data_IF_262856830357
#
_entry.id   IF_262856830357
#
_cell.length_a   1.000
_cell.length_b   1.000
_cell.length_c   1.000
_cell.angle_alpha   90.00
_cell.angle_beta   90.00
_cell.angle_gamma   90.00
#
_symmetry.space_group_name_H-M   'P 1'
#
loop_
_entity.id
_entity.type
_entity.pdbx_description
1 polymer ?
#
# COMPACT_ATOMS: atom_id res chain seq x y z
N UNK A 1 -17.38 -11.13 -17.35
CA UNK A 1 -18.28 -11.02 -18.35
C UNK A 1 -18.03 -11.82 -19.20
N UNK A 2 -18.90 -12.48 -20.40
CA UNK A 2 -18.73 -12.77 -21.99
C UNK A 2 -17.70 -11.89 -22.55
N UNK A 3 -16.63 -12.23 -22.47
CA UNK A 3 -15.52 -11.27 -23.93
C UNK A 3 -15.76 -11.30 -25.45
N UNK A 4 -15.87 -13.10 -25.97
CA UNK A 4 -15.89 -12.86 -27.21
C UNK A 4 -16.65 -14.57 -26.94
N UNK A 5 -17.17 -14.84 -28.49
CA UNK A 5 -17.46 -16.11 -28.96
C UNK A 5 -16.64 -17.19 -29.26
N UNK A 6 -15.64 -18.41 -28.94
CA UNK A 6 -15.11 -18.95 -29.79
C UNK A 6 -15.84 -20.42 -30.29
N UNK A 7 -16.15 -19.83 -31.73
CA UNK A 7 -16.96 -21.35 -32.61
C UNK A 7 -18.81 -21.15 -31.69
N UNK A 8 -18.92 -22.09 -32.49
CA UNK A 8 -20.65 -22.86 -31.96
C UNK A 8 -20.02 -22.65 -30.19
N UNK A 9 -19.62 -23.57 -29.78
CA UNK A 9 -19.73 -24.19 -28.68
C UNK A 9 -19.04 -23.85 -27.15
N UNK A 10 -17.62 -22.39 -27.52
CA UNK A 10 -16.64 -22.36 -26.27
C UNK A 10 -17.35 -20.67 -26.72
N UNK A 11 -16.99 -20.18 -25.00
CA UNK A 11 -17.03 -18.68 -24.79
C UNK A 11 -15.59 -18.27 -23.69
N UNK A 12 -15.54 -16.80 -24.19
CA UNK A 12 -14.43 -16.62 -23.65
C UNK A 12 -15.04 -15.36 -22.21
N UNK A 13 -14.35 -15.80 -21.10
CA UNK A 13 -14.79 -14.96 -20.12
C UNK A 13 -13.59 -13.97 -19.85
N UNK A 14 -14.36 -12.30 -19.44
CA UNK A 14 -13.08 -11.52 -18.22
C UNK A 14 -13.23 -12.34 -16.88
N UNK A 15 -12.16 -12.90 -16.59
CA UNK A 15 -12.09 -13.01 -14.98
C UNK A 15 -11.36 -12.04 -14.43
N UNK A 16 -12.30 -12.21 -13.24
CA UNK A 16 -11.38 -10.60 -12.31
C UNK A 16 -11.11 -11.47 -10.66
N UNK A 17 -10.28 -10.34 -9.99
CA UNK A 17 -9.80 -11.25 -9.08
C UNK A 17 -9.05 -12.68 -8.82
N UNK A 18 -9.77 -13.53 -7.85
CA UNK A 18 -9.03 -14.78 -7.64
C UNK A 18 -9.40 -15.60 -8.76
N UNK A 19 -9.84 -15.39 -9.92
CA UNK A 19 -10.23 -16.07 -10.81
C UNK A 19 -9.41 -15.78 -12.22
N UNK A 20 -8.52 -14.59 -11.77
CA UNK A 20 -7.45 -14.78 -12.87
C UNK A 20 -6.73 -15.28 -13.70
N UNK A 21 -6.25 -16.41 -12.56
CA UNK A 21 -5.37 -17.42 -12.75
C UNK A 21 -6.16 -18.81 -13.51
N UNK A 22 -7.14 -18.92 -13.65
CA UNK A 22 -7.82 -20.11 -14.34
C UNK A 22 -7.84 -19.95 -15.81
N UNK A 23 -8.18 -20.59 -16.47
CA UNK A 23 -8.55 -20.71 -18.21
C UNK A 23 -9.95 -19.61 -18.32
N UNK A 24 -9.83 -18.73 -19.36
CA UNK A 24 -10.66 -17.85 -19.35
C UNK A 24 -11.54 -18.46 -20.49
N UNK A 25 -11.80 -19.84 -22.35
CA UNK A 25 -12.48 -20.25 -22.25
C UNK A 25 -13.19 -21.19 -21.53
N UNK A 26 -14.83 -21.16 -21.51
CA UNK A 26 -15.54 -21.99 -20.97
C UNK A 26 -16.85 -22.73 -22.25
N UNK A 27 -16.95 -24.40 -22.08
CA UNK A 27 -18.17 -24.74 -22.83
C UNK A 27 -19.56 -23.50 -22.69
N UNK A 28 -20.25 -23.48 -23.79
CA UNK A 28 -21.40 -22.65 -23.82
C UNK A 28 -22.42 -23.31 -22.61
N UNK A 29 -22.17 -25.01 -23.00
CA UNK A 29 -22.93 -25.27 -21.58
C UNK A 29 -23.33 -24.95 -20.11
N UNK A 30 -22.23 -24.93 -19.78
CA UNK A 30 -22.16 -24.30 -18.32
C UNK A 30 -22.29 -23.07 -17.94
N UNK A 31 -22.96 -22.06 -18.95
CA UNK A 31 -23.52 -20.78 -18.79
C UNK A 31 -24.32 -20.72 -18.19
N UNK A 32 -24.64 -19.96 -17.25
CA UNK A 32 -26.39 -19.80 -17.32
C UNK A 32 -26.41 -17.65 -17.19
N UNK A 33 -27.59 -17.63 -17.59
CA UNK A 33 -27.91 -16.18 -17.57
C UNK A 33 -27.99 -15.51 -16.28
N UNK A 34 -27.55 -14.45 -15.71
CA UNK A 34 -27.41 -14.28 -15.02
C UNK A 34 -28.55 -13.25 -14.54
N UNK A 35 -29.53 -13.40 -13.31
CA UNK A 35 -30.36 -12.71 -13.09
C UNK A 35 -30.22 -12.13 -11.37
N UNK A 36 -30.60 -10.83 -11.58
CA UNK A 36 -30.32 -10.19 -10.52
C UNK A 36 -31.84 -10.62 -9.26
N UNK A 37 -31.13 -10.19 -8.29
CA UNK A 37 -32.11 -10.68 -7.14
C UNK A 37 -32.82 -9.89 -7.16
N UNK A 38 -34.36 -10.33 -6.74
CA UNK A 38 -35.61 -9.56 -7.13
C UNK A 38 -36.18 -8.87 -5.22
N UNK A 39 -35.74 -7.96 -5.02
CA UNK A 39 -36.28 -7.09 -4.22
C UNK A 39 -37.92 -7.05 -3.28
N UNK A 40 -38.35 -7.54 -4.10
CA UNK A 40 -39.94 -7.73 -3.58
C UNK A 40 -39.52 -9.45 -2.72
N UNK A 41 -39.31 -10.11 -3.34
CA UNK A 41 -39.19 -11.65 -3.34
C UNK A 41 -37.87 -11.97 -2.39
N UNK A 42 -36.99 -11.04 -2.14
CA UNK A 42 -35.74 -11.25 -1.34
C UNK A 42 -35.11 -10.09 -0.68
N UNK A 43 -36.40 -9.28 0.37
CA UNK A 43 -36.10 -7.97 1.39
C UNK A 43 -34.94 -7.61 2.03
N UNK A 44 -33.99 -9.04 1.96
CA UNK A 44 -33.05 -8.98 3.49
C UNK A 44 -31.98 -9.24 2.74
N UNK A 45 -31.81 -9.31 1.50
CA UNK A 45 -30.78 -9.56 0.69
C UNK A 45 -29.67 -8.32 0.64
N UNK A 46 -30.00 -7.53 1.65
CA UNK A 46 -28.60 -6.51 1.46
C UNK A 46 -27.13 -6.07 1.85
N UNK A 47 -26.46 -6.11 0.96
CA UNK A 47 -25.01 -6.47 1.23
C UNK A 47 -24.56 -5.51 2.81
N UNK A 48 -24.12 -6.31 3.90
CA UNK A 48 -24.01 -5.79 4.77
C UNK A 48 -22.92 -4.41 4.51
N UNK A 49 -22.94 -3.03 4.98
CA UNK A 49 -22.27 -1.80 4.61
C UNK A 49 -20.44 -2.41 5.06
N UNK A 50 -19.51 -2.00 4.47
CA UNK A 50 -18.05 -2.27 4.40
C UNK A 50 -17.80 -1.39 5.63
N UNK A 51 -17.75 -1.72 6.64
CA UNK A 51 -17.28 -1.38 7.77
C UNK A 51 -15.49 -1.67 7.24
N UNK A 52 -15.19 0.05 7.29
CA UNK A 52 -13.85 0.15 7.31
C UNK A 52 -13.18 0.57 8.60
N UNK A 53 -12.23 -0.25 9.11
CA UNK A 53 -11.94 0.46 10.43
C UNK A 53 -11.22 1.20 10.59
N UNK A 54 -11.51 2.60 11.80
CA UNK A 54 -10.85 3.35 11.62
C UNK A 54 -9.04 3.62 11.14
N UNK A 55 -9.13 4.27 10.39
CA UNK A 55 -7.69 4.70 10.07
C UNK A 55 -7.21 5.30 11.98
N UNK A 56 -6.17 4.03 12.37
CA UNK A 56 -5.29 4.59 13.57
C UNK A 56 -4.77 5.57 13.05
N UNK A 57 -4.97 7.13 13.09
CA UNK A 57 -4.00 8.15 12.88
C UNK A 57 -2.46 7.49 14.02
N UNK A 58 -1.55 7.30 13.36
CA UNK A 58 -0.42 6.60 13.55
C UNK A 58 0.37 7.76 14.81
N UNK A 59 0.92 7.19 15.48
CA UNK A 59 1.32 8.33 16.52
C UNK A 59 2.52 9.07 15.72
N UNK A 60 2.08 11.11 15.39
CA UNK A 60 2.86 11.20 14.93
C UNK A 60 4.33 11.09 15.53
N UNK A 61 5.08 10.72 15.07
CA UNK A 61 6.70 9.93 15.04
C UNK A 61 7.79 11.43 15.30
N UNK A 62 7.43 11.63 16.19
CA UNK A 62 8.65 12.99 16.92
C UNK A 62 10.11 12.73 16.85
N UNK A 63 10.99 13.11 15.70
CA UNK A 63 12.40 12.73 15.49
C UNK A 63 12.96 13.84 16.51
N UNK A 64 13.69 13.07 16.97
CA UNK A 64 14.93 14.06 18.15
C UNK A 64 16.29 14.48 17.59
N UNK A 65 16.65 13.45 17.22
CA UNK A 65 18.40 13.48 16.51
C UNK A 65 18.47 12.53 15.44
N UNK A 66 19.73 13.04 14.81
CA UNK A 66 20.05 12.09 13.67
C UNK A 66 21.20 11.97 14.25
N UNK A 67 21.67 10.44 14.18
CA UNK A 67 22.45 9.71 14.39
C UNK A 67 24.18 10.09 13.77
N UNK A 68 23.86 9.42 12.11
CA UNK A 68 24.32 8.89 11.39
C UNK A 68 23.94 9.66 9.78
N UNK A 69 25.37 9.40 8.95
CA UNK A 69 24.35 9.90 7.41
C UNK A 69 25.40 8.00 6.55
N UNK A 70 24.58 7.97 5.95
CA UNK A 70 25.01 7.17 4.60
C UNK A 70 24.65 7.07 3.31
N UNK A 71 25.67 7.09 2.25
CA UNK A 71 25.09 6.68 0.75
C UNK A 71 25.10 5.74 0.00
N UNK A 72 24.42 5.51 -0.21
CA UNK A 72 24.07 4.40 -0.75
C UNK A 72 24.29 4.81 -2.21
N UNK A 73 25.30 3.42 -2.63
CA UNK A 73 26.24 3.47 -4.55
C UNK A 73 25.25 3.60 -5.27
N UNK A 74 23.85 3.08 -5.05
CA UNK A 74 22.78 3.48 -6.05
C UNK A 74 21.73 4.23 -6.08
N UNK A 75 21.79 5.18 -5.35
CA UNK A 75 20.82 6.47 -4.76
C UNK A 75 21.73 7.52 -4.86
N UNK A 76 21.54 8.40 -5.47
CA UNK A 76 22.03 9.93 -5.78
C UNK A 76 21.68 10.55 -4.27
N UNK A 77 20.78 10.14 -3.93
CA UNK A 77 20.50 10.70 -2.19
C UNK A 77 20.72 10.04 -0.99
N UNK A 78 21.13 11.50 0.25
CA UNK A 78 22.12 10.46 0.74
C UNK A 78 20.38 9.81 2.39
N UNK A 79 20.97 8.99 3.33
CA UNK A 79 19.83 9.17 4.11
C UNK A 79 20.81 8.95 5.23
N UNK A 80 19.63 9.32 6.22
CA UNK A 80 20.02 9.53 7.52
C UNK A 80 19.50 8.59 8.56
N UNK A 81 20.30 8.30 9.61
CA UNK A 81 19.74 7.34 10.77
C UNK A 81 18.70 8.58 11.33
N UNK A 82 17.66 8.52 11.91
CA UNK A 82 16.85 8.88 13.41
C UNK A 82 16.68 8.24 13.96
N UNK A 83 16.69 9.36 15.09
CA UNK A 83 16.05 8.60 16.70
C UNK A 83 15.16 9.21 16.39
N UNK A 84 13.80 8.38 17.30
CA UNK A 84 12.76 9.09 17.71
C UNK A 84 12.74 9.55 19.22
N UNK A 85 11.73 10.43 19.87
CA UNK A 85 11.33 10.72 21.08
C UNK A 85 11.10 9.55 21.88
N UNK A 86 10.18 8.65 21.23
CA UNK A 86 9.62 7.42 21.89
C UNK A 86 10.50 6.28 21.88
N UNK A 87 10.85 5.79 23.01
CA UNK A 87 11.92 4.21 23.07
C UNK A 87 11.41 3.58 22.44
N UNK A 88 9.88 3.39 21.99
CA UNK A 88 9.10 2.36 21.63
C UNK A 88 10.06 2.30 20.08
N UNK A 89 9.97 3.11 19.20
CA UNK A 89 10.33 3.05 17.88
C UNK A 89 12.02 3.14 17.69
N UNK A 90 12.45 1.96 17.03
CA UNK A 90 13.57 1.55 16.67
C UNK A 90 13.88 2.62 15.85
N UNK A 91 15.61 2.98 15.55
CA UNK A 91 16.24 3.96 15.19
C UNK A 91 16.13 3.79 13.09
N UNK A 92 15.46 4.58 12.52
CA UNK A 92 15.20 4.34 11.05
C UNK A 92 16.08 5.35 9.87
N UNK A 93 16.52 4.79 8.78
CA UNK A 93 17.00 5.29 7.94
C UNK A 93 15.95 6.01 7.18
N UNK A 94 16.11 7.58 6.97
CA UNK A 94 15.00 8.38 6.10
C UNK A 94 16.08 9.08 5.12
N UNK A 95 14.72 9.66 4.44
CA UNK A 95 15.89 10.67 3.78
C UNK A 95 15.51 12.20 4.08
N UNK A 96 16.34 12.75 3.95
CA UNK A 96 16.15 14.23 3.74
C UNK A 96 14.78 14.85 3.94
N UNK A 97 13.99 14.51 2.88
CA UNK A 97 12.36 14.72 2.28
C UNK A 97 11.48 13.84 3.43
N UNK A 98 11.85 13.06 4.40
CA UNK A 98 10.63 12.69 4.64
C UNK A 98 10.90 12.90 6.34
N UNK A 99 12.07 13.57 6.62
CA UNK A 99 12.55 14.11 8.69
C UNK A 99 11.66 15.46 8.35
N UNK A 100 11.20 15.72 9.50
CA UNK A 100 10.31 17.07 9.81
C UNK A 100 11.18 17.76 10.27
N UNK A 101 11.19 18.68 10.29
CA UNK A 101 12.19 20.06 10.52
C UNK A 101 13.35 19.51 9.92
N UNK A 102 14.11 18.85 9.09
CA UNK A 102 14.97 18.10 8.85
C UNK A 102 16.20 19.36 8.61
N UNK A 103 15.99 20.88 8.45
CA UNK A 103 16.95 21.70 8.30
C UNK A 103 18.10 22.20 9.40
N UNK A 104 16.91 22.05 10.78
CA UNK A 104 17.14 22.32 12.22
C UNK A 104 18.19 21.35 12.68
N UNK A 105 17.89 20.00 12.24
CA UNK A 105 18.39 18.39 12.88
C UNK A 105 19.90 18.35 11.99
N UNK A 106 19.32 18.46 10.84
CA UNK A 106 21.16 18.69 10.30
C UNK A 106 21.89 19.03 10.46
N UNK A 107 21.78 20.56 10.53
CA UNK A 107 22.52 21.57 10.89
C UNK A 107 23.00 21.29 12.31
N UNK A 108 22.15 21.24 13.06
CA UNK A 108 23.27 20.75 14.60
C UNK A 108 23.76 19.77 14.06
N UNK A 109 23.55 18.08 13.57
CA UNK A 109 24.68 17.11 13.17
C UNK A 109 25.16 17.57 12.87
N UNK A 110 25.44 18.63 11.59
CA UNK A 110 27.02 18.74 11.03
C UNK A 110 27.54 19.75 11.75
N UNK A 111 26.97 20.55 12.76
CA UNK A 111 28.23 20.97 14.08
C UNK A 111 28.44 20.20 15.04
N UNK A 112 28.30 18.74 15.23
CA UNK A 112 28.34 17.83 16.13
C UNK A 112 29.59 17.49 15.61
N UNK A 113 29.67 17.30 13.68
CA UNK A 113 30.31 16.20 13.66
C UNK A 113 32.08 16.64 13.15
N UNK A 114 31.67 17.76 13.22
CA UNK A 114 33.15 18.60 12.97
C UNK A 114 34.11 18.26 14.05
N UNK A 115 35.35 17.93 13.70
CA UNK A 115 36.47 17.16 14.64
C UNK A 115 36.98 18.86 15.24
N UNK A 116 37.05 18.89 16.57
CA UNK A 116 37.87 20.20 16.89
C UNK A 116 39.04 20.36 16.29
N UNK A 117 39.77 21.27 15.86
CA UNK A 117 41.18 21.70 15.01
C UNK A 117 42.33 21.14 15.68
#
# INVERSE_FOLDING_TARGET
MIKALHGPNAVQLELTGELMNKHSTFPVSLIKPYSSSDKELFPLRNKPPLEIPPLEEGEEKKIVKVLKERRTRNKKEKEYLVRYRNSTQEDEWLLEKDITNSDKLLRRFRHERKPEK
#
